data_IF_426964670555
#
_entry.id   IF_426964670555
#
_cell.length_a   1.000
_cell.length_b   1.000
_cell.length_c   1.000
_cell.angle_alpha   90.00
_cell.angle_beta   90.00
_cell.angle_gamma   90.00
#
_symmetry.space_group_name_H-M   'P 1'
#
loop_
_entity.id
_entity.type
_entity.pdbx_description
1 polymer ?
#
# COMPACT_ATOMS: atom_id res chain seq x y z
N UNK A 1 10.90 21.07 33.84
CA UNK A 1 11.06 20.22 32.91
C UNK A 1 12.00 19.06 34.25
N UNK A 2 11.84 18.00 33.38
CA UNK A 2 12.83 16.53 34.44
C UNK A 2 11.67 15.87 35.24
N UNK A 3 11.73 15.09 36.00
CA UNK A 3 11.11 14.10 36.64
C UNK A 3 11.88 13.44 37.87
N UNK A 4 11.93 13.23 38.96
CA UNK A 4 12.70 11.41 39.67
C UNK A 4 12.35 10.38 39.24
N UNK A 5 12.76 9.71 39.04
CA UNK A 5 13.44 8.73 40.12
C UNK A 5 12.28 7.81 40.87
N UNK A 6 12.33 6.69 41.12
CA UNK A 6 13.15 5.31 41.63
C UNK A 6 12.41 3.76 41.49
N UNK A 7 13.08 2.27 41.38
CA UNK A 7 14.02 2.15 41.28
C UNK A 7 13.97 0.31 41.28
N UNK A 8 14.76 -0.52 40.29
CA UNK A 8 15.39 -1.64 40.16
C UNK A 8 14.58 -3.12 40.25
N UNK A 9 15.32 -4.28 39.87
CA UNK A 9 15.52 -5.62 40.32
C UNK A 9 14.49 -6.58 39.44
N UNK A 10 15.20 -7.52 38.75
CA UNK A 10 16.14 -8.25 38.62
C UNK A 10 16.83 -8.92 37.54
N UNK A 11 17.60 -9.70 37.29
CA UNK A 11 18.48 -10.24 35.91
C UNK A 11 18.09 -11.85 35.89
N UNK A 12 17.95 -12.73 35.19
CA UNK A 12 19.33 -12.66 34.37
C UNK A 12 19.87 -12.63 32.92
N UNK A 13 20.89 -12.74 32.47
CA UNK A 13 20.81 -12.45 30.50
C UNK A 13 21.24 -14.03 30.35
N UNK A 14 20.76 -14.39 29.24
CA UNK A 14 21.11 -15.37 28.62
C UNK A 14 21.85 -15.43 27.28
N UNK A 15 22.92 -15.14 26.84
CA UNK A 15 23.83 -14.82 25.63
C UNK A 15 23.04 -15.20 24.11
N UNK A 16 22.75 -14.20 23.50
CA UNK A 16 22.12 -14.18 22.31
C UNK A 16 23.15 -13.58 21.65
N UNK A 17 23.89 -13.98 20.40
CA UNK A 17 25.22 -13.25 19.33
C UNK A 17 23.73 -11.93 18.73
N UNK A 18 24.96 -11.46 18.30
CA UNK A 18 24.42 -10.16 17.27
C UNK A 18 23.98 -10.65 16.22
N UNK A 19 22.69 -11.60 16.49
CA UNK A 19 22.35 -11.94 14.76
C UNK A 19 22.25 -10.94 13.96
N UNK A 20 23.01 -10.97 12.71
CA UNK A 20 23.07 -9.92 11.55
C UNK A 20 21.52 -9.27 11.25
N UNK A 21 21.36 -7.96 11.01
CA UNK A 21 19.85 -7.02 10.39
C UNK A 21 19.40 -8.20 9.04
N UNK A 22 18.67 -9.61 9.08
CA UNK A 22 18.10 -9.89 7.94
C UNK A 22 17.19 -8.50 7.40
N UNK A 23 17.57 -8.67 6.25
CA UNK A 23 16.83 -7.99 5.32
C UNK A 23 15.57 -8.68 5.82
N UNK A 24 14.76 -7.69 5.39
CA UNK A 24 12.68 -8.36 4.89
C UNK A 24 12.38 -9.03 4.17
N UNK A 25 12.57 -10.31 4.26
CA UNK A 25 12.48 -11.26 3.36
C UNK A 25 11.24 -10.59 2.46
N UNK A 26 12.04 -10.29 1.01
CA UNK A 26 11.25 -9.81 -0.32
C UNK A 26 9.63 -10.96 -0.92
N UNK A 27 8.72 -10.61 0.33
CA UNK A 27 7.53 -11.47 -0.49
C UNK A 27 7.26 -11.57 -1.54
N UNK A 28 7.34 -12.96 -2.10
CA UNK A 28 7.67 -13.42 -3.60
C UNK A 28 6.43 -12.56 -4.13
N UNK A 29 6.21 -11.96 -5.03
CA UNK A 29 4.94 -11.15 -5.40
C UNK A 29 4.56 -12.46 -6.38
N UNK A 30 3.00 -12.73 -5.90
CA UNK A 30 2.69 -13.30 -7.12
C UNK A 30 2.33 -12.12 -8.27
N UNK A 31 2.22 -13.51 -9.34
CA UNK A 31 2.84 -12.68 -10.85
C UNK A 31 2.00 -14.04 -11.50
N UNK A 32 1.02 -13.54 -12.61
CA UNK A 32 0.60 -14.34 -13.84
C UNK A 32 1.84 -15.56 -14.91
N UNK A 33 2.12 -15.88 -14.82
CA UNK A 33 2.89 -16.64 -15.89
C UNK A 33 2.65 -16.41 -16.77
N UNK A 34 3.92 -15.57 -18.20
CA UNK A 34 3.60 -14.91 -19.57
C UNK A 34 2.87 -13.69 -19.34
N UNK A 35 2.52 -12.78 -18.22
CA UNK A 35 2.67 -11.77 -18.26
C UNK A 35 3.09 -11.03 -17.15
N UNK A 36 4.89 -11.60 -16.98
CA UNK A 36 5.74 -11.18 -16.08
C UNK A 36 6.23 -9.61 -16.39
N UNK A 37 6.12 -8.70 -15.75
CA UNK A 37 6.32 -7.28 -15.93
C UNK A 37 7.66 -6.64 -16.68
N UNK A 38 8.69 -7.34 -16.59
CA UNK A 38 10.28 -7.27 -16.86
C UNK A 38 10.64 -8.55 -17.34
N UNK A 39 11.46 -8.78 -18.49
CA UNK A 39 12.25 -9.68 -18.71
C UNK A 39 13.32 -9.30 -19.00
N UNK A 40 14.22 -10.70 -18.80
CA UNK A 40 15.81 -9.95 -19.34
C UNK A 40 16.24 -11.36 -20.40
N UNK A 41 16.99 -10.91 -21.06
CA UNK A 41 18.19 -11.79 -21.91
C UNK A 41 19.26 -11.95 -21.22
N UNK A 42 20.58 -12.63 -21.26
CA UNK A 42 22.06 -12.57 -20.69
C UNK A 42 23.07 -12.00 -22.04
N UNK A 43 23.84 -11.10 -21.78
CA UNK A 43 24.19 -10.51 -22.58
C UNK A 43 25.62 -11.38 -23.08
N UNK A 44 25.53 -12.50 -22.48
CA UNK A 44 26.55 -13.47 -22.99
C UNK A 44 25.88 -13.73 -24.62
N UNK A 45 24.59 -13.39 -24.46
CA UNK A 45 23.74 -13.74 -26.05
C UNK A 45 24.15 -12.58 -27.31
N UNK A 46 24.89 -11.77 -26.94
CA UNK A 46 24.90 -10.61 -27.73
C UNK A 46 26.24 -10.47 -28.08
N UNK A 47 27.10 -11.09 -27.57
CA UNK A 47 28.87 -11.42 -27.54
C UNK A 47 29.12 -12.17 -28.45
N UNK A 48 29.67 -12.44 -29.97
CA UNK A 48 30.74 -12.99 -30.11
C UNK A 48 32.56 -13.02 -29.70
N UNK A 49 32.83 -13.89 -29.82
CA UNK A 49 34.40 -13.61 -29.03
C UNK A 49 35.02 -12.68 -30.02
N UNK A 50 34.65 -11.82 -30.92
CA UNK A 50 35.55 -10.91 -31.89
C UNK A 50 35.51 -9.85 -31.08
N UNK A 51 34.42 -9.66 -29.94
CA UNK A 51 34.11 -8.23 -29.45
C UNK A 51 34.43 -7.71 -28.19
N UNK A 52 34.88 -7.80 -27.34
CA UNK A 52 35.25 -7.76 -26.15
C UNK A 52 34.18 -6.84 -25.31
N UNK A 53 34.02 -7.26 -23.87
CA UNK A 53 33.03 -7.17 -22.87
C UNK A 53 33.57 -5.86 -22.36
N UNK A 54 34.54 -4.59 -23.19
CA UNK A 54 34.42 -3.29 -22.27
C UNK A 54 33.22 -2.15 -23.03
N UNK A 55 32.75 -1.39 -21.80
CA UNK A 55 31.81 -0.63 -21.98
C UNK A 55 32.98 0.48 -22.10
N UNK A 56 32.54 1.38 -22.71
CA UNK A 56 33.26 2.47 -23.21
C UNK A 56 34.24 3.58 -22.32
N UNK A 57 33.88 3.11 -21.08
CA UNK A 57 34.85 3.51 -19.86
C UNK A 57 35.26 2.56 -18.54
N UNK A 58 35.22 1.00 -19.17
CA UNK A 58 35.72 0.48 -18.49
C UNK A 58 35.31 -0.32 -17.67
N UNK A 59 33.92 -0.09 -17.66
CA UNK A 59 32.33 -0.33 -16.28
C UNK A 59 32.59 -1.97 -16.79
N UNK A 60 32.16 -2.60 -15.50
CA UNK A 60 31.49 -4.20 -15.72
C UNK A 60 30.23 -4.23 -16.15
N UNK A 61 30.29 -4.71 -17.22
CA UNK A 61 28.98 -5.47 -17.94
C UNK A 61 27.99 -5.87 -17.54
N UNK A 62 26.40 -5.42 -17.27
CA UNK A 62 25.86 -6.64 -16.26
C UNK A 62 25.37 -7.73 -17.05
N UNK A 63 25.59 -8.62 -16.32
CA UNK A 63 24.80 -9.98 -16.98
C UNK A 63 24.09 -10.35 -18.09
N UNK A 64 22.85 -9.24 -17.89
CA UNK A 64 21.51 -9.38 -18.43
C UNK A 64 21.36 -8.04 -18.96
N UNK A 65 20.64 -8.11 -19.94
CA UNK A 65 20.18 -7.12 -20.33
C UNK A 65 18.37 -6.72 -20.24
N UNK A 66 17.44 -5.21 -20.37
CA UNK A 66 16.14 -5.75 -20.77
C UNK A 66 15.40 -6.46 -22.18
N UNK A 67 14.83 -7.52 -22.44
CA UNK A 67 14.53 -7.78 -23.46
C UNK A 67 13.96 -6.28 -24.29
N UNK A 68 13.32 -5.94 -23.45
CA UNK A 68 12.70 -4.73 -24.34
C UNK A 68 13.82 -3.85 -25.38
N UNK A 69 14.82 -3.18 -24.76
CA UNK A 69 15.87 -2.54 -25.52
C UNK A 69 16.64 -3.85 -26.34
N UNK A 70 17.01 -4.83 -26.15
CA UNK A 70 17.09 -5.70 -27.20
C UNK A 70 16.32 -6.08 -28.40
N UNK A 71 15.19 -5.82 -28.03
CA UNK A 71 13.64 -5.83 -29.28
C UNK A 71 14.03 -4.39 -30.21
N UNK A 72 14.04 -4.09 -28.98
CA UNK A 72 14.15 -2.51 -29.70
C UNK A 72 15.60 -1.56 -30.96
N UNK A 73 16.45 -2.59 -30.33
CA UNK A 73 17.79 -2.02 -31.02
C UNK A 73 17.57 -3.22 -32.25
N UNK A 74 17.36 -4.19 -32.36
CA UNK A 74 16.83 -5.60 -33.25
C UNK A 74 15.64 -4.84 -34.31
N UNK A 75 14.78 -3.97 -33.69
CA UNK A 75 13.90 -3.25 -34.79
C UNK A 75 14.77 -2.31 -35.59
N UNK A 76 15.42 -1.34 -34.56
CA UNK A 76 15.79 -0.15 -35.44
C UNK A 76 17.12 -0.85 -36.29
N UNK A 77 17.80 -2.13 -36.34
CA UNK A 77 19.01 -2.44 -37.04
C UNK A 77 18.04 -3.38 -37.81
N UNK A 78 17.26 -3.31 -38.86
CA UNK A 78 16.66 -3.51 -40.01
C UNK A 78 15.29 -3.89 -39.59
N UNK A 79 14.81 -4.82 -38.64
CA UNK A 79 13.73 -5.39 -38.33
C UNK A 79 12.40 -5.13 -38.34
N UNK A 80 12.25 -3.30 -38.50
CA UNK A 80 11.29 -2.60 -39.04
C UNK A 80 10.84 -2.35 -39.85
N UNK A 81 11.84 -3.41 -41.11
CA UNK A 81 11.72 -3.37 -42.68
C UNK A 81 10.52 -4.31 -43.31
N UNK A 82 10.90 -5.63 -42.07
CA UNK A 82 9.71 -6.49 -41.96
C UNK A 82 8.50 -6.27 -41.33
N UNK A 83 8.49 -5.85 -40.09
CA UNK A 83 7.36 -5.61 -39.33
C UNK A 83 6.63 -4.31 -39.93
N UNK A 84 6.95 -2.75 -40.04
CA UNK A 84 6.25 -1.66 -40.40
C UNK A 84 6.43 -1.28 -41.33
N UNK A 85 6.36 -2.48 -42.31
CA UNK A 85 6.21 -2.00 -44.20
C UNK A 85 4.56 -1.96 -44.17
N UNK A 86 4.45 -1.39 -45.19
CA UNK A 86 2.62 -1.04 -45.82
C UNK A 86 2.15 -2.33 -45.99
N UNK A 87 2.56 -3.88 -45.86
CA UNK A 87 1.73 -4.69 -45.82
C UNK A 87 1.27 -5.14 -44.22
N UNK A 88 2.45 -4.92 -43.33
CA UNK A 88 2.58 -5.21 -41.89
C UNK A 88 2.17 -4.71 -41.02
N UNK A 89 2.46 -3.38 -40.96
CA UNK A 89 2.25 -1.93 -40.17
C UNK A 89 2.25 -2.05 -38.87
N UNK A 90 3.14 -2.85 -37.92
CA UNK A 90 3.20 -3.82 -36.70
C UNK A 90 4.36 -2.98 -36.39
N UNK A 91 4.25 -1.43 -35.61
CA UNK A 91 5.19 -0.79 -34.87
C UNK A 91 5.43 -1.29 -33.50
N UNK A 92 6.22 -1.23 -33.31
CA UNK A 92 6.92 -1.92 -31.71
C UNK A 92 7.35 -0.89 -30.93
N UNK A 93 7.29 -0.89 -29.73
CA UNK A 93 6.61 0.23 -28.46
C UNK A 93 8.39 -0.03 -27.72
N UNK A 94 9.14 1.42 -27.94
CA UNK A 94 10.77 1.60 -27.27
C UNK A 94 10.76 0.98 -26.13
N UNK A 95 9.48 1.29 -25.32
CA UNK A 95 9.29 0.75 -23.66
C UNK A 95 9.47 -0.51 -23.08
N UNK A 96 8.77 -1.27 -24.53
CA UNK A 96 8.44 -2.41 -23.47
C UNK A 96 9.19 -3.86 -24.52
N UNK A 97 9.72 -3.38 -26.09
CA UNK A 97 10.05 -4.37 -27.13
C UNK A 97 8.68 -4.93 -27.66
N UNK A 98 7.49 -4.55 -27.12
CA UNK A 98 6.04 -5.00 -27.75
C UNK A 98 5.69 -4.43 -29.01
N UNK A 99 4.93 -5.08 -29.70
CA UNK A 99 3.55 -4.91 -30.80
C UNK A 99 2.60 -4.03 -30.08
N UNK A 100 1.94 -3.51 -30.76
CA UNK A 100 0.09 -3.14 -30.56
C UNK A 100 0.15 -1.79 -29.21
N UNK A 101 -0.83 -2.35 -28.62
CA UNK A 101 -1.81 -1.74 -27.42
C UNK A 101 -0.12 -2.03 -26.45
N UNK A 102 -0.46 -0.93 -25.72
CA UNK A 102 0.77 -1.04 -24.44
C UNK A 102 0.08 -1.18 -23.14
N UNK A 103 0.62 -2.23 -22.64
CA UNK A 103 -0.18 -2.70 -20.72
C UNK A 103 0.86 -2.62 -20.04
N UNK A 104 0.28 -2.03 -18.88
CA UNK A 104 1.20 -1.50 -17.56
C UNK A 104 1.14 -2.90 -17.26
N UNK A 105 1.89 -3.76 -17.62
CA UNK A 105 1.92 -5.28 -16.74
C UNK A 105 2.18 -5.62 -15.59
N UNK A 106 2.63 -4.54 -14.89
CA UNK A 106 3.01 -4.58 -13.20
C UNK A 106 1.56 -3.99 -12.11
N UNK A 107 0.95 -3.28 -13.23
CA UNK A 107 -0.48 -2.87 -12.64
C UNK A 107 -1.55 -4.36 -12.63
N UNK A 108 -1.45 -4.87 -14.19
CA UNK A 108 -2.16 -5.42 -14.89
C UNK A 108 -2.08 -7.12 -13.86
N UNK A 109 -1.16 -7.19 -13.35
CA UNK A 109 -1.40 -8.40 -12.71
C UNK A 109 -1.39 -8.26 -11.21
N UNK A 110 -1.55 -7.66 -10.50
CA UNK A 110 -1.87 -6.66 -9.31
C UNK A 110 -3.33 -6.59 -9.44
N UNK A 111 -4.12 -6.46 -10.10
CA UNK A 111 -5.41 -6.35 -10.43
C UNK A 111 -6.14 -7.42 -10.58
N UNK A 112 -5.61 -8.42 -11.57
CA UNK A 112 -5.32 -9.55 -11.69
C UNK A 112 -6.00 -10.49 -10.29
N UNK A 113 -4.40 -10.32 -9.90
CA UNK A 113 -4.30 -11.18 -8.71
C UNK A 113 -4.78 -11.68 -7.45
N UNK A 114 -5.32 -9.93 -7.35
CA UNK A 114 -6.30 -8.75 -6.20
C UNK A 114 -7.69 -9.14 -6.61
N UNK A 115 -7.68 -9.89 -7.25
CA UNK A 115 -9.48 -9.44 -8.10
C UNK A 115 -10.50 -10.75 -7.10
N UNK A 116 -11.67 -10.27 -7.16
CA UNK A 116 -12.54 -10.63 -5.50
C UNK A 116 -12.82 -12.37 -6.24
N UNK A 117 -12.52 -13.34 -5.44
CA UNK A 117 -12.61 -15.08 -5.33
C UNK A 117 -12.87 -15.11 -6.53
N UNK A 118 -12.54 -15.79 -7.73
CA UNK A 118 -13.28 -16.38 -8.86
C UNK A 118 -13.14 -15.18 -9.88
N UNK A 119 -11.93 -14.98 -10.56
CA UNK A 119 -12.32 -14.46 -12.14
C UNK A 119 -13.59 -15.26 -13.20
N UNK A 120 -14.18 -14.54 -13.50
CA UNK A 120 -14.92 -15.08 -14.56
C UNK A 120 -14.36 -16.42 -15.57
N UNK A 121 -14.50 -17.55 -16.00
CA UNK A 121 -13.62 -18.33 -17.04
C UNK A 121 -13.21 -17.21 -18.11
N UNK A 122 -14.41 -16.98 -18.72
CA UNK A 122 -13.81 -15.44 -19.82
C UNK A 122 -12.58 -14.46 -19.57
N UNK A 123 -12.67 -13.94 -18.66
CA UNK A 123 -11.63 -13.33 -18.16
C UNK A 123 -10.34 -14.51 -17.59
N UNK A 124 -10.18 -15.38 -17.14
CA UNK A 124 -9.19 -16.08 -17.31
C UNK A 124 -8.57 -16.54 -18.25
N UNK A 125 -9.45 -17.05 -19.30
CA UNK A 125 -8.87 -17.67 -20.86
C UNK A 125 -8.23 -16.77 -21.98
N UNK A 126 -8.89 -15.43 -21.41
CA UNK A 126 -8.44 -13.95 -22.42
C UNK A 126 -7.23 -13.49 -21.35
N UNK A 127 -7.06 -13.20 -20.40
CA UNK A 127 -5.52 -13.20 -20.01
C UNK A 127 -4.36 -14.58 -19.82
N UNK A 128 -4.59 -15.41 -20.09
CA UNK A 128 -4.04 -16.93 -20.66
C UNK A 128 -3.83 -17.04 -21.87
N UNK A 129 -4.52 -16.47 -22.90
CA UNK A 129 -4.25 -16.22 -24.13
C UNK A 129 -3.49 -15.06 -24.55
N UNK A 130 -3.56 -14.35 -23.58
CA UNK A 130 -2.30 -13.29 -23.59
C UNK A 130 -1.38 -13.53 -23.32
N UNK A 131 -1.02 -14.23 -22.39
CA UNK A 131 0.13 -14.71 -21.86
C UNK A 131 0.85 -15.68 -22.78
N UNK A 132 -0.07 -16.26 -23.32
CA UNK A 132 0.90 -17.39 -23.87
C UNK A 132 1.41 -16.97 -25.65
N UNK A 133 0.43 -15.80 -25.86
CA UNK A 133 0.75 -15.07 -27.08
C UNK A 133 1.83 -14.07 -26.97
N UNK A 134 2.50 -13.51 -25.64
CA UNK A 134 3.21 -12.62 -25.17
C UNK A 134 4.35 -13.43 -24.98
N UNK A 135 4.68 -14.78 -24.59
CA UNK A 135 5.74 -15.87 -24.31
C UNK A 135 5.70 -16.27 -25.43
N UNK A 136 4.99 -16.61 -26.85
CA UNK A 136 5.63 -16.95 -27.59
C UNK A 136 6.40 -15.72 -29.02
N UNK A 137 5.57 -14.85 -28.30
CA UNK A 137 6.17 -13.29 -29.57
C UNK A 137 7.66 -12.93 -29.07
N UNK A 138 7.84 -13.47 -27.46
CA UNK A 138 9.60 -13.65 -27.26
C UNK A 138 10.47 -14.39 -27.79
N UNK A 139 9.86 -15.63 -27.37
CA UNK A 139 10.60 -16.62 -27.76
C UNK A 139 10.87 -16.93 -29.44
N UNK A 140 9.75 -16.88 -30.09
CA UNK A 140 10.14 -16.34 -31.69
C UNK A 140 10.79 -15.27 -31.63
N UNK A 141 10.92 -14.31 -31.54
CA UNK A 141 11.90 -12.70 -31.65
C UNK A 141 13.48 -13.69 -31.25
N UNK A 142 13.72 -13.92 -30.24
CA UNK A 142 14.73 -15.00 -29.78
C UNK A 142 15.33 -15.81 -30.55
N UNK A 143 14.73 -16.70 -31.39
CA UNK A 143 15.10 -17.52 -32.42
C UNK A 143 15.73 -16.78 -33.58
N UNK A 144 14.50 -15.97 -34.09
CA UNK A 144 15.11 -15.16 -35.04
C UNK A 144 15.63 -14.53 -35.13
N UNK A 145 16.31 -13.52 -33.79
CA UNK A 145 17.24 -12.89 -33.80
C UNK A 145 18.88 -13.70 -33.86
N UNK A 146 18.89 -14.88 -33.32
CA UNK A 146 19.87 -16.38 -33.34
C UNK A 146 20.03 -16.56 -34.75
N UNK A 147 18.89 -16.41 -35.11
CA UNK A 147 19.25 -17.30 -37.35
C UNK A 147 19.58 -16.12 -37.78
N UNK A 148 18.78 -14.85 -37.45
CA UNK A 148 19.42 -13.44 -38.59
C UNK A 148 21.32 -13.38 -38.47
N UNK A 149 21.77 -13.85 -36.90
CA UNK A 149 23.17 -13.42 -36.63
C UNK A 149 23.83 -14.75 -37.24
N UNK A 150 23.64 -15.58 -37.09
CA UNK A 150 24.45 -17.42 -37.72
C UNK A 150 24.12 -16.84 -39.16
N UNK A 151 23.11 -16.65 -40.29
CA UNK A 151 23.32 -16.37 -41.57
C UNK A 151 24.32 -15.50 -41.48
N UNK A 152 24.50 -14.16 -40.94
CA UNK A 152 24.73 -13.09 -41.46
C UNK A 152 26.61 -13.13 -40.81
N UNK A 153 26.90 -14.14 -39.74
CA UNK A 153 28.00 -14.71 -39.41
C UNK A 153 28.60 -15.65 -41.26
N UNK A 154 27.98 -16.76 -41.39
CA UNK A 154 27.95 -17.60 -42.25
C UNK A 154 28.08 -16.80 -43.54
N UNK A 155 27.60 -15.66 -44.11
CA UNK A 155 27.89 -15.21 -45.28
C UNK A 155 29.04 -14.33 -45.45
N UNK A 156 29.45 -13.70 -43.97
CA UNK A 156 30.55 -13.15 -43.77
C UNK A 156 31.75 -14.03 -44.11
N UNK A 157 31.62 -14.99 -43.87
CA UNK A 157 33.03 -16.31 -43.45
C UNK A 157 33.06 -16.63 -45.67
N UNK A 158 31.75 -17.04 -46.14
CA UNK A 158 31.93 -17.53 -47.48
C UNK A 158 32.48 -15.82 -48.20
N UNK A 159 32.34 -14.21 -48.18
CA UNK A 159 32.56 -13.56 -48.92
C UNK A 159 34.45 -13.71 -48.28
N UNK A 160 34.65 -13.85 -47.00
CA UNK A 160 36.49 -14.09 -46.96
C UNK A 160 36.99 -14.89 -47.88
N UNK A 161 36.08 -16.20 -47.92
CA UNK A 161 36.85 -17.08 -48.29
C UNK A 161 36.50 -17.21 -50.08
N UNK A 162 35.51 -16.24 -50.44
CA UNK A 162 35.61 -15.97 -51.87
C UNK A 162 37.16 -14.82 -52.24
N UNK A 163 37.44 -14.14 -51.26
CA UNK A 163 38.29 -13.18 -51.36
C UNK A 163 39.83 -13.89 -50.90
N UNK A 164 40.15 -14.50 -50.26
CA UNK A 164 41.23 -15.95 -50.23
C UNK A 164 41.53 -16.21 -51.50
N UNK A 165 40.09 -17.05 -52.27
CA UNK A 165 40.56 -17.76 -53.25
C UNK A 165 41.20 -17.22 -54.47
N UNK A 166 40.06 -15.31 -54.47
CA UNK A 166 41.16 -14.81 -55.74
C UNK A 166 42.98 -14.53 -55.28
N UNK A 167 42.89 -14.00 -53.95
CA UNK A 167 44.53 -13.64 -53.83
C UNK A 167 45.10 -14.89 -53.98
N UNK A 168 44.94 -16.56 -53.46
CA UNK A 168 45.66 -17.31 -53.90
C UNK A 168 45.97 -17.77 -55.59
N UNK A 169 44.61 -17.21 -56.46
CA UNK A 169 44.76 -17.43 -57.94
C UNK A 169 45.77 -16.17 -58.17
N UNK A 170 45.98 -14.52 -57.83
CA UNK A 170 46.69 -13.82 -58.20
C UNK A 170 48.50 -14.23 -57.59
N UNK A 171 48.41 -14.72 -56.48
CA UNK A 171 49.47 -14.61 -55.79
C UNK A 171 49.88 -16.18 -55.13
N UNK A 172 49.90 -17.42 -56.31
CA UNK A 172 49.85 -18.48 -55.48
C UNK A 172 51.16 -18.94 -55.03
N UNK A 173 52.69 -18.42 -55.01
CA UNK A 173 53.80 -18.31 -54.23
C UNK A 173 53.52 -18.28 -52.71
N UNK A 174 52.65 -17.62 -52.44
CA UNK A 174 52.49 -17.08 -50.85
C UNK A 174 51.76 -17.94 -50.35
N UNK A 175 50.99 -19.31 -50.88
CA UNK A 175 50.28 -19.60 -50.24
C UNK A 175 50.76 -21.64 -49.80
N UNK A 176 50.47 -22.45 -49.29
CA UNK A 176 50.75 -23.99 -49.19
C UNK A 176 50.47 -24.57 -50.15
N UNK A 177 51.01 -25.68 -50.61
CA UNK A 177 50.82 -26.18 -51.98
C UNK A 177 49.13 -27.20 -51.86
N UNK A 178 48.27 -27.06 -51.36
CA UNK A 178 46.80 -27.60 -51.44
C UNK A 178 45.95 -26.38 -50.89
N UNK A 179 46.29 -25.05 -50.67
CA UNK A 179 45.78 -24.01 -50.00
C UNK A 179 44.39 -23.40 -51.13
N UNK A 180 44.41 -23.62 -52.42
CA UNK A 180 43.29 -23.72 -53.31
C UNK A 180 42.65 -24.59 -53.36
N UNK A 181 42.95 -25.94 -52.83
CA UNK A 181 42.02 -26.80 -52.94
C UNK A 181 40.82 -26.77 -51.01
N UNK A 182 41.93 -27.09 -50.62
CA UNK A 182 41.34 -26.68 -49.24
C UNK A 182 40.69 -25.95 -49.25
N UNK A 183 40.54 -24.30 -49.62
CA UNK A 183 40.16 -22.98 -49.72
C UNK A 183 38.34 -23.48 -50.34
N UNK A 184 38.58 -24.03 -51.26
CA UNK A 184 37.70 -24.67 -52.39
C UNK A 184 36.58 -26.10 -51.74
N UNK A 185 36.99 -26.46 -50.56
CA UNK A 185 36.26 -27.03 -50.33
C UNK A 185 35.57 -26.57 -48.87
N UNK A 186 36.32 -26.04 -48.45
CA UNK A 186 35.46 -24.95 -47.59
C UNK A 186 34.32 -23.96 -47.83
N UNK A 187 34.80 -23.08 -48.30
CA UNK A 187 34.23 -22.54 -49.50
C UNK A 187 32.54 -22.99 -49.98
N UNK A 188 32.50 -24.31 -50.33
CA UNK A 188 31.84 -25.09 -51.01
C UNK A 188 30.78 -25.67 -49.53
N UNK A 189 31.47 -25.89 -48.48
CA UNK A 189 30.78 -26.68 -47.24
C UNK A 189 29.60 -24.84 -46.61
N UNK A 190 30.74 -23.72 -46.82
CA UNK A 190 29.92 -22.67 -45.94
C UNK A 190 28.98 -22.07 -46.83
N UNK A 191 29.29 -22.06 -48.40
CA UNK A 191 27.91 -21.89 -49.02
C UNK A 191 26.39 -22.62 -49.18
N UNK A 192 27.18 -23.78 -49.02
CA UNK A 192 25.48 -25.15 -48.28
C UNK A 192 25.15 -24.73 -47.14
N UNK A 193 25.75 -24.08 -45.92
CA UNK A 193 25.20 -23.51 -44.54
C UNK A 193 24.60 -22.74 -45.02
N UNK A 194 24.68 -21.52 -45.49
CA UNK A 194 24.12 -20.30 -46.15
C UNK A 194 23.30 -20.22 -46.86
N UNK A 195 23.12 -21.56 -47.54
CA UNK A 195 21.62 -21.57 -48.45
C UNK A 195 20.39 -22.70 -47.69
N UNK A 196 20.88 -23.49 -46.70
CA UNK A 196 20.42 -23.76 -45.69
C UNK A 196 19.77 -22.64 -44.68
N UNK A 197 20.64 -21.94 -43.86
CA UNK A 197 20.31 -21.24 -43.30
C UNK A 197 19.09 -19.97 -43.48
N UNK A 198 19.85 -19.75 -44.88
CA UNK A 198 18.95 -18.31 -45.56
C UNK A 198 17.47 -19.23 -45.41
N UNK A 199 17.00 -20.56 -45.90
CA UNK A 199 16.23 -21.20 -46.09
C UNK A 199 14.89 -20.91 -44.73
N UNK A 200 15.82 -21.18 -43.52
CA UNK A 200 15.28 -21.50 -42.35
C UNK A 200 15.31 -19.96 -42.14
N UNK A 201 15.97 -18.74 -41.89
CA UNK A 201 15.59 -17.54 -41.56
C UNK A 201 14.75 -16.86 -42.00
N UNK A 202 14.23 -17.60 -43.69
CA UNK A 202 13.08 -16.61 -44.14
C UNK A 202 11.62 -17.42 -43.79
N UNK A 203 11.64 -18.47 -42.90
CA UNK A 203 10.20 -19.40 -42.23
C UNK A 203 10.76 -18.30 -40.46
N UNK A 204 11.68 -17.93 -40.29
CA UNK A 204 11.69 -17.12 -38.77
C UNK A 204 11.15 -15.84 -38.99
N UNK A 205 11.14 -15.31 -40.45
CA UNK A 205 10.72 -13.70 -40.63
C UNK A 205 9.34 -13.85 -40.37
N UNK A 206 8.45 -14.26 -41.39
CA UNK A 206 7.19 -15.26 -41.36
C UNK A 206 6.76 -15.69 -39.71
N UNK A 207 7.47 -16.93 -39.14
CA UNK A 207 6.70 -16.51 -37.91
C UNK A 207 6.87 -15.76 -36.90
N UNK A 208 7.64 -14.67 -36.87
CA UNK A 208 7.83 -13.41 -36.16
C UNK A 208 6.65 -12.44 -36.47
N UNK A 209 6.66 -12.24 -38.09
CA UNK A 209 5.01 -11.65 -38.34
C UNK A 209 4.05 -12.01 -37.80
N UNK A 210 4.04 -13.37 -38.17
CA UNK A 210 2.51 -13.95 -37.80
C UNK A 210 2.73 -14.25 -36.25
N UNK A 211 3.59 -14.20 -34.96
CA UNK A 211 3.94 -14.23 -33.79
C UNK A 211 3.02 -12.74 -33.04
N UNK A 212 3.93 -12.17 -34.09
CA UNK A 212 3.34 -10.28 -33.31
C UNK A 212 1.81 -9.98 -33.69
N UNK A 213 1.59 -10.26 -34.74
CA UNK A 213 0.18 -10.36 -35.57
C UNK A 213 -0.81 -11.10 -34.27
N UNK A 214 -0.51 -12.26 -33.94
CA UNK A 214 -1.38 -13.18 -32.72
C UNK A 214 -1.23 -12.24 -31.41
N UNK A 215 -0.30 -11.82 -30.94
CA UNK A 215 0.13 -10.86 -30.12
C UNK A 215 -0.57 -9.87 -29.72
N UNK A 216 -0.81 -8.90 -31.14
CA UNK A 216 -1.80 -7.93 -31.27
C UNK A 216 -3.14 -8.20 -30.90
N UNK A 217 -3.60 -9.07 -31.51
CA UNK A 217 -5.11 -9.54 -31.79
C UNK A 217 -5.66 -9.79 -29.94
N UNK A 218 -4.47 -10.88 -29.69
CA UNK A 218 -4.77 -11.51 -28.04
C UNK A 218 -4.44 -9.90 -27.19
N UNK A 219 -3.81 -8.81 -27.34
CA UNK A 219 -3.68 -7.24 -26.67
C UNK A 219 -5.50 -6.89 -26.69
N UNK A 220 -5.89 -7.17 -28.31
CA UNK A 220 -7.20 -5.95 -28.68
C UNK A 220 -8.17 -7.07 -27.67
N UNK A 221 -8.51 -8.29 -27.89
CA UNK A 221 -9.33 -9.37 -27.31
C UNK A 221 -9.37 -9.07 -25.63
N UNK A 222 -7.89 -8.34 -25.07
CA UNK A 222 -7.83 -8.54 -23.95
C UNK A 222 -8.18 -6.84 -23.28
N UNK A 223 -8.11 -6.28 -23.96
CA UNK A 223 -8.33 -4.72 -23.82
C UNK A 223 -9.59 -4.34 -23.19
N UNK A 224 -11.05 -4.96 -23.43
CA UNK A 224 -12.39 -4.67 -22.71
C UNK A 224 -12.41 -5.24 -21.60
N UNK A 225 -11.79 -6.36 -21.54
CA UNK A 225 -11.39 -6.69 -19.91
C UNK A 225 -10.44 -6.09 -18.57
N UNK A 226 -9.46 -5.55 -19.44
CA UNK A 226 -9.19 -4.44 -18.46
C UNK A 226 -9.20 -3.12 -18.02
N UNK A 227 -10.38 -2.85 -18.83
CA UNK A 227 -11.16 -1.80 -18.95
C UNK A 227 -11.84 -1.78 -17.91
N UNK A 228 -12.34 -3.21 -18.01
CA UNK A 228 -12.96 -3.39 -16.39
C UNK A 228 -13.08 -3.94 -15.41
N UNK A 229 -11.48 -4.53 -15.52
CA UNK A 229 -10.67 -4.47 -14.32
C UNK A 229 -10.05 -2.90 -13.79
N UNK A 230 -9.62 -2.18 -14.74
CA UNK A 230 -9.43 -0.59 -14.18
C UNK A 230 -10.69 0.50 -13.71
N UNK A 231 -11.82 -0.02 -13.93
CA UNK A 231 -13.19 0.62 -13.45
C UNK A 231 -13.03 -0.54 -11.80
N UNK A 232 -13.57 -1.42 -11.61
CA UNK A 232 -13.83 -2.14 -11.07
C UNK A 232 -12.90 -1.66 -9.66
N UNK A 233 -11.41 -1.51 -9.86
CA UNK A 233 -10.61 -1.01 -8.45
C UNK A 233 -11.04 0.59 -8.61
N UNK A 234 -11.28 1.10 -9.36
CA UNK A 234 -11.56 2.37 -9.23
C UNK A 234 -12.81 2.94 -8.35
N UNK A 235 -13.82 2.20 -8.66
CA UNK A 235 -15.65 2.16 -8.04
C UNK A 235 -14.82 1.30 -6.64
N UNK A 236 -14.32 0.35 -6.42
CA UNK A 236 -13.69 0.08 -5.50
C UNK A 236 -12.45 1.02 -4.46
N UNK A 237 -11.76 1.82 -5.04
CA UNK A 237 -10.88 2.58 -4.34
C UNK A 237 -12.02 4.07 -3.88
N UNK A 238 -13.13 4.20 -4.51
CA UNK A 238 -13.64 5.36 -4.25
C UNK A 238 -14.79 5.04 -3.11
N UNK A 239 -14.95 3.72 -2.87
CA UNK A 239 -16.04 2.80 -1.85
C UNK A 239 -15.49 3.02 -0.46
N UNK A 240 -14.28 2.74 -0.54
CA UNK A 240 -12.98 2.71 0.53
C UNK A 240 -12.99 3.89 0.53
N UNK A 241 -12.77 4.77 0.21
CA UNK A 241 -12.29 5.88 0.93
C UNK A 241 -13.86 6.91 1.33
N UNK A 242 -15.18 6.60 0.76
CA UNK A 242 -16.18 7.30 1.02
C UNK A 242 -16.57 6.25 2.60
N UNK A 243 -16.42 5.42 2.87
CA UNK A 243 -16.18 4.53 3.74
C UNK A 243 -15.70 5.01 4.73
N UNK A 244 -14.46 5.16 4.69
CA UNK A 244 -12.83 5.88 5.91
C UNK A 244 -13.79 7.04 6.12
N UNK A 245 -14.13 7.99 5.04
CA UNK A 245 -14.40 9.65 5.34
C UNK A 245 -15.62 9.40 6.63
N UNK A 246 -16.61 8.12 6.25
CA UNK A 246 -18.13 8.07 7.11
C UNK A 246 -17.76 7.60 8.33
N UNK A 247 -16.47 6.46 8.13
CA UNK A 247 -16.37 6.66 9.71
C UNK A 247 -15.52 7.53 10.75
N UNK A 248 -15.02 8.17 10.04
CA UNK A 248 -13.80 9.26 10.31
C UNK A 248 -15.23 10.46 11.21
N UNK A 249 -16.10 10.53 10.38
CA UNK A 249 -17.30 11.43 10.74
C UNK A 249 -17.83 10.89 12.05
N UNK A 250 -18.59 9.25 11.80
CA UNK A 250 -18.76 8.62 12.97
C UNK A 250 -18.28 9.04 14.01
N UNK A 251 -16.80 9.11 14.06
CA UNK A 251 -15.88 8.95 15.01
C UNK A 251 -15.93 10.34 15.90
N UNK A 252 -15.76 11.22 14.96
CA UNK A 252 -15.72 12.92 15.34
C UNK A 252 -17.43 13.08 15.95
N UNK A 253 -18.55 12.50 15.65
CA UNK A 253 -19.91 12.84 16.08
C UNK A 253 -19.76 11.97 17.27
N UNK A 254 -19.27 10.68 17.76
CA UNK A 254 -18.96 9.83 19.17
C UNK A 254 -18.54 10.58 20.01
N UNK A 255 -17.36 11.37 19.46
CA UNK A 255 -16.49 12.28 20.51
C UNK A 255 -17.23 13.59 20.92
N UNK A 256 -18.16 14.21 19.86
CA UNK A 256 -18.67 15.69 20.11
C UNK A 256 -20.29 15.14 21.61
N UNK A 257 -20.89 13.79 21.04
CA UNK A 257 -21.42 13.48 22.03
C UNK A 257 -21.07 13.02 23.07
N UNK A 258 -20.04 12.43 23.80
CA UNK A 258 -19.57 11.97 25.06
C UNK A 258 -18.64 13.53 25.50
N UNK A 259 -18.13 13.85 25.16
CA UNK A 259 -18.53 15.69 25.49
C UNK A 259 -19.83 16.67 25.72
N UNK A 260 -20.28 16.47 24.98
CA UNK A 260 -22.14 16.89 25.44
C UNK A 260 -22.15 16.20 26.82
N UNK A 261 -22.16 15.11 26.71
CA UNK A 261 -22.77 14.41 27.99
C UNK A 261 -21.66 14.49 29.30
N UNK A 262 -20.05 14.33 28.97
CA UNK A 262 -19.72 15.54 30.33
C UNK A 262 -19.84 16.49 30.67
N UNK A 263 -20.45 17.58 29.83
CA UNK A 263 -20.58 18.74 29.89
C UNK A 263 -22.05 18.91 31.02
N UNK A 264 -23.10 18.40 30.57
CA UNK A 264 -24.29 17.86 30.92
C UNK A 264 -24.04 17.55 32.29
N UNK A 265 -23.42 16.37 32.77
CA UNK A 265 -23.25 15.34 34.22
C UNK A 265 -22.55 16.88 34.94
N UNK A 266 -21.66 17.75 34.19
CA UNK A 266 -20.88 18.70 35.10
C UNK A 266 -21.66 19.88 35.76
N UNK A 267 -23.25 19.41 34.63
CA UNK A 267 -23.90 21.24 35.04
C UNK A 267 -24.83 20.43 35.78
N UNK A 268 -25.48 19.30 35.87
CA UNK A 268 -26.26 18.70 37.32
C UNK A 268 -25.52 18.48 38.31
N UNK A 269 -23.96 18.44 38.23
CA UNK A 269 -23.11 18.33 39.82
C UNK A 269 -23.22 19.93 40.26
N UNK A 270 -22.95 21.00 39.16
CA UNK A 270 -22.87 22.53 39.56
C UNK A 270 -24.46 22.56 40.47
N UNK A 271 -25.50 22.31 39.58
CA UNK A 271 -26.85 22.50 40.38
C UNK A 271 -27.12 21.96 41.52
N UNK A 272 -26.70 20.56 41.39
CA UNK A 272 -26.73 19.77 43.02
C UNK A 272 -26.02 20.60 43.79
N UNK A 273 -24.56 21.11 43.81
CA UNK A 273 -23.93 21.48 44.77
C UNK A 273 -24.70 22.69 45.27
N UNK A 274 -25.20 23.92 44.55
CA UNK A 274 -26.15 25.20 44.29
C UNK A 274 -27.34 24.98 45.24
N UNK A 275 -27.83 23.39 44.86
CA UNK A 275 -29.21 23.00 46.18
C UNK A 275 -28.68 22.81 47.33
N UNK A 276 -28.11 21.70 47.80
CA UNK A 276 -27.29 21.64 48.67
C UNK A 276 -26.73 22.80 49.70
N UNK A 277 -26.44 23.91 48.42
CA UNK A 277 -25.69 24.82 49.26
C UNK A 277 -27.19 25.47 50.08
N UNK A 278 -27.90 26.20 49.26
CA UNK A 278 -29.73 26.86 49.36
C UNK A 278 -30.23 26.36 50.77
N UNK A 279 -30.25 24.72 51.15
CA UNK A 279 -30.87 24.04 51.66
C UNK A 279 -30.05 24.11 53.07
N UNK A 280 -28.58 24.10 53.15
CA UNK A 280 -28.30 24.62 54.27
C UNK A 280 -27.88 25.98 54.19
N UNK A 281 -27.82 27.15 53.99
CA UNK A 281 -28.38 28.16 54.42
C UNK A 281 -29.84 28.44 55.06
N UNK A 282 -30.90 27.62 54.23
CA UNK A 282 -32.55 27.60 54.72
C UNK A 282 -32.33 26.87 56.06
N UNK A 283 -31.90 25.95 56.63
CA UNK A 283 -31.68 25.36 57.57
C UNK A 283 -30.85 25.91 58.89
N UNK A 284 -30.26 26.56 58.70
CA UNK A 284 -29.26 27.32 59.06
C UNK A 284 -30.03 29.02 59.67
N UNK A 285 -30.97 29.60 58.58
CA UNK A 285 -31.94 30.29 58.88
C UNK A 285 -33.09 30.25 59.91
N UNK A 286 -33.27 28.52 59.70
CA UNK A 286 -34.33 28.05 60.71
C UNK A 286 -34.03 27.87 62.20
N UNK A 287 -32.52 27.34 62.17
CA UNK A 287 -31.86 27.06 63.44
C UNK A 287 -32.28 27.87 64.31
N UNK A 288 -31.94 29.13 63.69
CA UNK A 288 -31.36 30.75 63.95
C UNK A 288 -32.95 31.46 64.48
N UNK A 289 -34.03 31.39 63.75
CA UNK A 289 -35.30 31.62 63.97
C UNK A 289 -35.94 30.65 65.42
N UNK A 290 -35.36 29.52 65.15
CA UNK A 290 -36.15 28.32 66.31
C UNK A 290 -35.60 28.50 67.83
N UNK A 291 -34.09 29.40 67.61
CA UNK A 291 -33.12 29.31 68.67
C UNK A 291 -33.64 30.88 69.09
N UNK A 292 -34.36 31.41 68.44
CA UNK A 292 -34.84 33.04 68.68
C UNK A 292 -36.35 33.00 69.06
N UNK A 293 -36.43 31.89 68.81
CA UNK A 293 -38.27 31.71 69.16
C UNK A 293 -38.43 31.33 70.49
N UNK A 294 -37.46 30.34 70.86
CA UNK A 294 -36.59 29.89 72.47
C UNK A 294 -36.06 31.02 73.06
N UNK A 295 -35.25 31.34 73.29
CA UNK A 295 -34.74 32.26 73.77
C UNK A 295 -35.86 33.26 74.31
N UNK A 296 -36.83 33.75 72.90
CA UNK A 296 -38.03 35.10 73.47
C UNK A 296 -39.55 33.76 74.99
N UNK A 297 -39.66 32.64 74.38
CA UNK A 297 -39.94 32.12 75.39
C UNK A 297 -38.91 31.69 76.75
N UNK A 298 -38.22 31.53 76.99
CA UNK A 298 -37.17 31.03 77.83
C UNK A 298 -37.13 32.81 78.48
N UNK A 299 -36.96 33.82 77.72
CA UNK A 299 -37.16 34.84 78.53
C UNK A 299 -38.99 35.08 79.24
N UNK A 300 -39.93 35.27 78.81
CA UNK A 300 -41.15 35.27 78.52
C UNK A 300 -41.58 34.63 80.18
N UNK A 301 -41.23 33.20 80.18
CA UNK A 301 -41.65 31.97 81.24
C UNK A 301 -41.18 32.80 82.74
N UNK A 302 -39.66 33.28 82.42
CA UNK A 302 -38.87 33.68 83.89
C UNK A 302 -39.62 35.38 84.09
N UNK A 303 -40.17 36.28 83.36
CA UNK A 303 -40.91 37.41 83.22
C UNK A 303 -42.59 36.86 84.40
N UNK A 304 -43.13 35.83 83.47
CA UNK A 304 -44.11 34.95 84.43
C UNK A 304 -43.97 34.88 85.76
N UNK A 305 -42.46 34.08 85.57
CA UNK A 305 -42.10 33.49 87.27
C UNK A 305 -41.78 34.92 88.15
N UNK A 306 -41.18 35.72 87.75
CA UNK A 306 -41.24 36.92 88.43
C UNK A 306 -42.25 37.44 88.82
N UNK A 307 -43.29 37.34 87.83
CA UNK A 307 -44.48 37.73 88.53
C UNK A 307 -45.66 37.23 89.01
N UNK A 308 -44.71 35.93 88.94
CA UNK A 308 -45.80 34.67 89.81
C UNK A 308 -45.27 34.96 91.63
N UNK A 309 -44.16 35.14 91.42
CA UNK A 309 -43.08 35.36 92.58
C UNK A 309 -43.47 36.81 93.54
N UNK A 310 -43.74 37.70 92.74
CA UNK A 310 -44.10 39.00 93.10
C UNK A 310 -45.85 39.15 93.61
N UNK A 311 -46.85 38.28 92.99
CA UNK A 311 -47.98 38.02 93.32
C UNK A 311 -48.37 37.67 94.84
N UNK A 312 -47.40 36.18 94.66
CA UNK A 312 -47.31 35.59 96.20
C UNK A 312 -46.70 36.33 97.30
N UNK A 313 -45.73 37.13 97.30
CA UNK A 313 -45.45 38.12 98.12
C UNK A 313 -46.21 39.26 98.73
N UNK A 314 -47.06 40.00 97.78
CA UNK A 314 -48.35 40.58 97.72
C UNK A 314 -49.32 40.00 98.28
N UNK A 315 -49.69 38.87 97.55
CA UNK A 315 -50.49 38.44 98.59
C UNK A 315 -50.21 37.67 100.07
N UNK A 316 -48.67 37.37 100.49
CA UNK A 316 -48.21 36.85 101.83
C UNK A 316 -48.51 38.28 102.74
N UNK A 317 -47.88 39.14 102.21
CA UNK A 317 -47.83 40.71 102.97
C UNK A 317 -49.29 41.30 103.05
N UNK A 318 -50.67 40.71 102.03
CA UNK A 318 -51.85 41.16 102.66
C UNK A 318 -52.15 40.11 103.88
N UNK A 319 -51.85 39.11 104.02
CA UNK A 319 -52.18 37.97 104.86
C UNK A 319 -51.58 38.42 106.37
N UNK A 320 -50.51 38.83 106.63
CA UNK A 320 -49.81 39.25 107.53
C UNK A 320 -50.58 40.49 107.68
N UNK A 321 -50.80 41.31 107.45
CA UNK A 321 -52.05 42.44 107.77
C UNK A 321 -53.36 42.57 108.14
N UNK A 322 -53.58 41.32 107.42
CA UNK A 322 -55.06 40.64 108.04
C UNK A 322 -55.17 40.38 109.40
N UNK A 323 -53.73 39.98 110.32
CA UNK A 323 -53.98 39.29 111.17
C UNK A 323 -53.57 40.34 112.19
N UNK A 324 -53.33 41.55 112.26
CA UNK A 324 -52.98 42.56 113.70
C UNK A 324 -54.49 43.50 113.59
N UNK A 325 -55.40 43.34 113.35
CA UNK A 325 -56.78 44.14 113.78
C UNK A 325 -57.74 43.01 113.29
N UNK A 326 -58.28 42.56 114.98
CA UNK A 326 -59.45 41.31 114.84
C UNK A 326 -60.49 42.16 115.75
N UNK A 327 -61.46 40.88 115.88
CA UNK A 327 -62.97 41.55 116.19
C UNK A 327 -64.21 42.01 115.11
N UNK A 328 -64.71 41.21 114.68
CA UNK A 328 -66.01 41.08 115.68
C UNK A 328 -66.25 39.45 114.44
N UNK A 329 -67.03 38.64 115.82
CA UNK A 329 -68.50 37.38 115.47
C UNK A 329 -69.99 38.09 114.78
N UNK A 330 -70.08 37.34 113.72
CA UNK A 330 -71.39 37.38 113.85
C UNK A 330 -72.37 35.98 113.34
N UNK A 331 -72.56 35.52 114.23
CA UNK A 331 -73.69 34.56 113.71
C UNK A 331 -74.98 34.77 112.83
N UNK A 332 -75.24 34.13 111.33
CA UNK A 332 -77.03 34.05 111.82
C UNK A 332 -77.12 32.45 111.23
N UNK A 333 -78.44 32.51 110.59
CA UNK A 333 -79.13 31.08 110.71
C UNK A 333 -79.39 30.88 108.80
#
# INVERSE_FOLDING_TARGET
MVSPFIIDSAAPIANLSPESAREPAKKKQKVVPGLEPEYFASQESFTSEYFPLEGPFGGKVPATVPLAAVIWRDYCDGTHLLLDNDKNKIKISMDSGEPGIQFKYKCLNAMIINFPKGLPENFADVFAELAAARVRYFATHEVYRKEKRALEESDAITQQLHMKQRDIHSNPGYYEPNAAENNSIALKECVAECEYQRGHFENRKNSLVSSAQLFMEAKEKAMPFVVRLQKFYADMKEAYSKAKEAEAKRLEQEKAEKERRQKAIAEKEKLAKQKRSRDRVVKERRQRTDAATKARLDHDARAWAEYLARSERMRNGANDAAKQHGGKQVNLQ
#
